data_IF_499987701740
#
_entry.id   IF_499987701740
#
_cell.length_a   1.000
_cell.length_b   1.000
_cell.length_c   1.000
_cell.angle_alpha   90.00
_cell.angle_beta   90.00
_cell.angle_gamma   90.00
#
_symmetry.space_group_name_H-M   'P 1'
#
loop_
_entity.id
_entity.type
_entity.pdbx_description
1 polymer ?
#
# COMPACT_ATOMS: atom_id res chain seq x y z
N UNK A 1 12.76 0.88 -16.03
CA UNK A 1 11.66 1.80 -15.85
C UNK A 1 10.39 1.15 -16.18
N UNK A 2 9.13 1.33 -15.51
CA UNK A 2 7.66 0.84 -15.97
C UNK A 2 7.14 2.28 -16.12
N UNK A 3 6.11 2.36 -17.38
CA UNK A 3 5.53 3.57 -17.16
C UNK A 3 3.90 3.65 -17.50
N UNK A 4 2.90 3.14 -16.63
CA UNK A 4 1.94 3.68 -17.03
C UNK A 4 0.81 4.81 -17.05
N UNK A 5 -0.29 4.97 -17.32
CA UNK A 5 -0.97 5.95 -17.55
C UNK A 5 -1.20 6.79 -16.00
N UNK A 6 -1.18 6.50 -14.94
CA UNK A 6 -1.11 6.67 -13.67
C UNK A 6 0.41 6.95 -13.14
N UNK A 7 1.13 5.94 -13.21
CA UNK A 7 1.92 5.72 -12.65
C UNK A 7 3.21 5.07 -13.27
N UNK A 8 4.70 5.41 -12.08
CA UNK A 8 5.95 5.62 -12.90
C UNK A 8 6.47 4.41 -11.99
N UNK A 9 6.55 2.96 -12.58
CA UNK A 9 8.12 2.44 -11.27
C UNK A 9 9.23 2.15 -11.59
N UNK A 10 10.50 2.39 -11.06
CA UNK A 10 11.78 2.11 -11.11
C UNK A 10 12.72 1.58 -9.93
N UNK A 11 14.10 1.21 -10.22
CA UNK A 11 14.29 0.99 -8.94
C UNK A 11 15.26 1.61 -8.50
N UNK A 12 15.61 1.82 -7.46
CA UNK A 12 16.67 2.93 -6.64
C UNK A 12 17.07 1.41 -5.83
N UNK A 13 18.63 1.29 -6.10
CA UNK A 13 19.42 -0.06 -5.66
C UNK A 13 18.64 -1.31 -5.71
N UNK A 14 18.18 -1.98 -3.90
CA UNK A 14 17.10 -2.70 -4.01
C UNK A 14 15.96 -2.43 -3.77
N UNK A 15 15.77 -1.07 -3.87
CA UNK A 15 14.26 -0.37 -3.87
C UNK A 15 13.43 -0.13 -5.27
N UNK A 16 12.58 -1.27 -5.15
CA UNK A 16 11.61 -0.80 -6.07
C UNK A 16 10.79 0.61 -5.61
N UNK A 17 10.06 1.60 -6.53
CA UNK A 17 9.49 3.00 -5.96
C UNK A 17 8.30 3.11 -7.37
N UNK A 18 7.28 2.90 -7.05
CA UNK A 18 6.08 2.89 -7.29
C UNK A 18 5.28 4.44 -7.22
N UNK A 19 5.59 5.58 -8.52
CA UNK A 19 5.02 6.56 -8.05
C UNK A 19 3.45 6.69 -8.91
N UNK A 20 2.99 7.42 -7.95
CA UNK A 20 1.29 7.56 -8.47
C UNK A 20 1.57 8.99 -9.12
N UNK A 21 0.98 9.28 -10.56
CA UNK A 21 1.49 10.48 -10.85
C UNK A 21 0.35 10.90 -11.61
N UNK A 22 -0.91 11.33 -11.37
CA UNK A 22 -2.01 11.37 -12.36
C UNK A 22 -2.69 13.10 -11.36
N UNK A 23 -1.52 14.08 -12.26
CA UNK A 23 -2.38 15.61 -11.81
C UNK A 23 -2.11 15.76 -10.54
N UNK A 24 -2.46 17.28 -9.87
CA UNK A 24 -2.04 17.39 -8.48
C UNK A 24 -2.75 16.91 -7.34
N UNK A 25 -3.63 16.06 -7.79
CA UNK A 25 -4.40 15.30 -6.35
C UNK A 25 -4.24 13.23 -6.36
N UNK A 26 -3.14 13.25 -7.76
CA UNK A 26 -3.31 11.89 -8.00
C UNK A 26 -4.49 10.80 -7.85
N UNK A 27 -5.64 11.40 -8.85
CA UNK A 27 -6.81 10.52 -8.63
C UNK A 27 -6.53 9.26 -9.66
N UNK A 28 -7.26 8.22 -8.75
CA UNK A 28 -7.21 6.75 -9.62
C UNK A 28 -8.26 6.81 -10.35
N UNK A 29 -8.40 7.80 -11.43
CA UNK A 29 -9.44 7.60 -12.87
C UNK A 29 -9.79 6.29 -13.30
N UNK A 30 -8.44 5.16 -13.23
CA UNK A 30 -8.63 3.92 -13.43
C UNK A 30 -8.15 3.55 -11.92
N UNK A 31 -9.08 2.47 -11.22
CA UNK A 31 -8.78 2.16 -9.94
C UNK A 31 -7.29 0.87 -10.00
N UNK A 32 -7.50 0.12 -10.81
CA UNK A 32 -6.64 -0.20 -11.39
C UNK A 32 -5.18 0.76 -11.74
N UNK A 33 -4.44 1.63 -10.83
CA UNK A 33 -3.00 2.75 -11.42
C UNK A 33 -2.19 1.81 -11.57
N UNK A 34 -1.61 0.33 -11.91
CA UNK A 34 -0.40 -0.15 -12.40
C UNK A 34 -1.31 -1.63 -13.25
N UNK A 35 -1.22 -2.21 -14.30
CA UNK A 35 -1.59 -3.34 -14.01
C UNK A 35 -0.68 -4.27 -13.56
N UNK A 36 -1.39 -5.20 -12.97
CA UNK A 36 -0.83 -6.22 -11.89
C UNK A 36 0.44 -6.89 -12.89
N UNK A 37 -0.60 -7.57 -13.92
CA UNK A 37 0.93 -8.80 -14.37
C UNK A 37 2.12 -8.06 -14.90
N UNK A 38 2.00 -6.61 -15.32
CA UNK A 38 3.32 -5.76 -15.24
C UNK A 38 4.18 -5.70 -14.62
N UNK A 39 3.17 -5.47 -13.46
CA UNK A 39 4.37 -4.84 -11.84
C UNK A 39 5.21 -6.32 -11.37
N UNK A 40 4.31 -7.24 -11.26
CA UNK A 40 4.85 -8.87 -11.13
C UNK A 40 5.68 -9.32 -12.18
N UNK A 41 5.73 -8.81 -13.09
CA UNK A 41 6.65 -9.15 -14.49
C UNK A 41 7.73 -8.22 -14.04
N UNK A 42 8.01 -7.14 -13.80
CA UNK A 42 8.90 -5.84 -13.63
C UNK A 42 9.46 -6.42 -12.41
N UNK A 43 8.97 -7.17 -11.19
CA UNK A 43 9.63 -7.50 -10.04
C UNK A 43 10.44 -8.71 -10.20
N UNK A 44 10.05 -9.58 -11.03
CA UNK A 44 10.77 -10.85 -11.13
C UNK A 44 11.93 -10.44 -12.47
N UNK A 45 11.83 -9.50 -13.52
CA UNK A 45 13.08 -9.07 -13.85
C UNK A 45 14.32 -8.46 -13.01
N UNK A 46 13.54 -8.12 -11.72
CA UNK A 46 14.65 -7.69 -10.88
C UNK A 46 14.23 -8.17 -9.79
N UNK A 47 14.87 -9.82 -9.15
CA UNK A 47 15.50 -10.03 -7.99
C UNK A 47 16.29 -9.63 -7.03
N UNK A 48 16.97 -8.65 -7.11
CA UNK A 48 17.47 -7.81 -6.51
C UNK A 48 16.46 -7.03 -5.67
N UNK A 49 15.36 -6.71 -5.68
CA UNK A 49 14.66 -6.01 -5.35
C UNK A 49 13.70 -6.20 -4.11
N UNK A 50 13.92 -5.89 -2.64
CA UNK A 50 14.10 -6.42 -1.47
C UNK A 50 12.69 -5.66 -1.09
N UNK A 51 12.49 -4.61 -1.81
CA UNK A 51 11.29 -3.67 -1.42
C UNK A 51 10.32 -3.10 -1.88
N UNK A 52 8.77 -2.64 -1.86
CA UNK A 52 8.42 -1.66 -2.70
C UNK A 52 7.88 -0.52 -1.90
N UNK A 53 8.38 0.68 -2.33
CA UNK A 53 7.80 1.29 -1.70
C UNK A 53 6.18 2.23 -2.74
N UNK A 54 5.69 2.68 -2.44
CA UNK A 54 4.13 3.28 -3.32
C UNK A 54 4.31 4.84 -2.56
N UNK A 55 4.32 5.94 -3.40
CA UNK A 55 4.32 7.43 -3.22
C UNK A 55 3.23 7.90 -4.41
N UNK A 56 3.09 9.47 -3.76
CA UNK A 56 2.09 9.89 -4.68
C UNK A 56 3.17 11.19 -5.52
N UNK A 57 3.07 11.38 -6.65
CA UNK A 57 3.98 12.80 -7.03
C UNK A 57 3.30 14.35 -6.54
N UNK A 58 4.22 14.77 -5.79
CA UNK A 58 4.39 16.04 -5.32
C UNK A 58 3.57 16.51 -4.12
N UNK A 59 1.87 17.07 -3.86
CA UNK A 59 2.02 17.44 -2.51
C UNK A 59 1.13 16.20 -1.80
N UNK A 60 0.36 15.30 -2.65
CA UNK A 60 -0.48 14.36 -2.35
C UNK A 60 -0.06 13.07 -2.51
N UNK A 61 -0.63 11.99 -1.81
CA UNK A 61 -0.15 10.49 -1.78
C UNK A 61 -1.34 9.93 -3.17
N UNK A 62 -2.68 9.97 -2.53
CA UNK A 62 -3.91 10.42 -3.66
C UNK A 62 -4.90 10.56 -3.01
N UNK A 63 -5.60 11.23 -3.62
CA UNK A 63 -7.60 11.38 -2.90
C UNK A 63 -8.18 10.49 -3.72
N UNK A 64 -7.79 9.12 -4.20
CA UNK A 64 -8.83 8.34 -4.41
C UNK A 64 -9.19 8.41 -5.98
N UNK A 65 -10.31 7.51 -6.05
CA UNK A 65 -11.39 7.13 -7.63
C UNK A 65 -11.74 8.49 -7.83
N UNK A 66 -11.38 9.02 -8.86
CA UNK A 66 -12.97 10.08 -9.81
C UNK A 66 -14.16 10.00 -9.62
N UNK A 67 -14.84 9.93 -8.73
CA UNK A 67 -16.32 9.61 -8.41
C UNK A 67 -16.72 10.63 -9.53
N UNK A 68 -16.92 11.33 -9.89
CA UNK A 68 -17.53 12.03 -11.34
C UNK A 68 -17.46 11.15 -12.51
N UNK A 69 -16.66 10.08 -12.72
CA UNK A 69 -16.67 9.22 -13.93
C UNK A 69 -17.85 8.13 -13.46
N UNK A 70 -18.29 7.94 -11.84
CA UNK A 70 -18.80 6.95 -11.54
C UNK A 70 -19.97 6.55 -12.21
N UNK A 71 -20.76 7.73 -12.78
CA UNK A 71 -21.90 7.71 -13.37
C UNK A 71 -22.03 7.66 -15.03
N UNK A 72 -20.81 7.24 -15.21
CA UNK A 72 -20.57 7.40 -17.10
C UNK A 72 -19.95 5.52 -17.09
N UNK A 73 -19.70 5.20 -16.82
CA UNK A 73 -19.18 3.59 -16.76
C UNK A 73 -20.82 3.00 -15.77
N UNK A 74 -21.30 1.98 -17.02
CA UNK A 74 -22.14 1.08 -16.27
C UNK A 74 -21.82 -0.19 -14.99
N UNK A 75 -23.05 -0.18 -14.51
CA UNK A 75 -22.36 -0.99 -12.85
C UNK A 75 -21.51 -2.11 -13.48
N UNK A 76 -21.45 -2.80 -14.41
CA UNK A 76 -20.91 -4.00 -14.68
C UNK A 76 -19.38 -4.36 -14.76
N UNK A 77 -19.16 -2.80 -15.56
CA UNK A 77 -17.77 -2.36 -15.86
C UNK A 77 -17.23 -1.73 -15.25
N UNK A 78 -17.36 -0.78 -14.17
CA UNK A 78 -17.10 -0.57 -12.80
C UNK A 78 -17.30 -1.81 -11.64
N UNK A 79 -17.80 -2.68 -11.54
CA UNK A 79 -17.66 -3.49 -10.94
C UNK A 79 -16.25 -4.41 -11.47
N UNK A 80 -16.30 -4.99 -12.34
CA UNK A 80 -14.89 -5.33 -12.69
C UNK A 80 -13.69 -4.69 -12.85
N UNK A 81 -13.90 -2.80 -13.06
CA UNK A 81 -12.62 -2.49 -12.53
C UNK A 81 -12.27 -2.43 -11.14
N UNK A 82 -13.24 -2.61 -10.49
CA UNK A 82 -12.94 -2.46 -9.02
C UNK A 82 -12.23 -3.95 -8.71
N UNK A 83 -13.06 -5.01 -9.14
CA UNK A 83 -11.97 -6.16 -8.87
C UNK A 83 -10.34 -6.45 -9.45
N UNK A 84 -10.41 -5.76 -10.08
CA UNK A 84 -9.13 -5.64 -10.83
C UNK A 84 -8.01 -5.34 -9.83
N UNK A 85 -9.00 -3.83 -9.56
CA UNK A 85 -8.29 -3.40 -8.16
C UNK A 85 -8.07 -3.81 -7.35
N UNK A 86 -8.73 -4.56 -6.36
CA UNK A 86 -8.69 -4.94 -5.44
C UNK A 86 -7.95 -6.33 -5.58
N UNK A 87 -8.21 -6.94 -6.88
CA UNK A 87 -6.58 -8.13 -7.44
C UNK A 87 -5.30 -7.17 -7.08
N UNK A 88 -5.17 -6.17 -7.60
CA UNK A 88 -3.58 -5.39 -7.41
C UNK A 88 -3.37 -5.65 -6.11
N UNK A 89 -4.33 -4.38 -5.43
CA UNK A 89 -4.17 -4.50 -3.50
C UNK A 89 -3.44 -6.03 -2.84
N UNK A 90 -4.74 -7.12 -3.51
CA UNK A 90 -4.18 -8.53 -2.77
C UNK A 90 -2.56 -8.86 -3.30
N UNK A 91 -2.56 -8.87 -4.45
CA UNK A 91 -1.22 -8.81 -4.62
C UNK A 91 -0.05 -8.23 -3.97
N UNK A 92 -0.73 -6.55 -3.98
CA UNK A 92 0.56 -6.11 -3.10
C UNK A 92 0.28 -6.59 -1.81
N UNK A 93 -0.16 -6.87 -0.72
CA UNK A 93 -0.56 -7.08 0.45
C UNK A 93 -0.04 -8.29 0.53
N UNK A 94 0.69 -9.45 -0.53
CA UNK A 94 0.69 -10.70 -0.53
C UNK A 94 2.51 -10.79 -1.25
N UNK A 95 2.72 -9.50 -1.29
CA UNK A 95 4.35 -9.50 -2.03
C UNK A 95 5.62 -9.83 -1.25
N UNK A 96 6.27 -11.08 -1.27
CA UNK A 96 7.40 -11.57 -0.38
C UNK A 96 8.26 -10.57 0.16
N UNK A 97 8.17 -9.13 0.08
CA UNK A 97 9.35 -8.31 0.36
C UNK A 97 8.36 -7.04 0.67
N UNK A 98 8.99 -6.24 1.61
CA UNK A 98 8.69 -5.42 2.20
C UNK A 98 8.16 -4.30 0.90
N UNK A 99 6.82 -3.70 2.46
CA UNK A 99 5.83 -2.51 1.19
C UNK A 99 5.93 -1.66 2.38
N UNK A 100 5.87 -0.52 1.43
CA UNK A 100 5.78 0.66 2.67
C UNK A 100 5.50 1.71 1.71
N UNK A 101 4.19 2.88 2.17
CA UNK A 101 3.57 4.15 1.60
C UNK A 101 4.48 5.32 2.39
N UNK A 102 4.74 6.19 1.58
CA UNK A 102 5.00 7.11 1.66
C UNK A 102 4.46 8.46 1.79
N UNK A 103 3.45 8.88 2.52
CA UNK A 103 2.36 9.36 2.63
C UNK A 103 2.70 10.99 2.64
N UNK A 104 2.59 11.45 1.83
CA UNK A 104 3.04 13.15 1.55
C UNK A 104 1.97 13.95 1.86
N UNK A 105 1.12 13.78 2.11
CA UNK A 105 -0.14 14.76 2.19
C UNK A 105 -1.68 13.97 2.28
N UNK A 106 -2.94 14.52 1.35
CA UNK A 106 -4.37 13.88 1.19
C UNK A 106 -4.03 12.35 0.62
N UNK A 107 -4.54 11.94 1.71
CA UNK A 107 -4.48 9.76 1.61
C UNK A 107 -6.02 9.60 2.06
N UNK A 108 -6.93 9.68 0.70
CA UNK A 108 -7.99 9.53 0.96
C UNK A 108 -8.47 8.65 0.02
N UNK A 109 -9.99 7.69 0.59
CA UNK A 109 -10.89 6.77 -0.72
C UNK A 109 -9.73 5.84 -1.02
N UNK A 110 -10.06 5.26 -2.02
CA UNK A 110 -9.27 4.79 -3.03
C UNK A 110 -7.71 4.95 -2.45
N UNK A 111 -7.30 5.69 -2.15
CA UNK A 111 -5.54 6.45 -2.28
C UNK A 111 -4.96 5.51 -0.41
N UNK A 112 -6.18 5.83 0.53
CA UNK A 112 -5.90 5.24 1.97
C UNK A 112 -5.68 3.46 1.60
N UNK A 113 -6.98 2.80 0.25
CA UNK A 113 -6.94 1.78 0.40
C UNK A 113 -5.17 1.09 -0.01
N UNK A 114 -4.99 2.33 -1.07
CA UNK A 114 -3.55 1.86 -1.54
C UNK A 114 -3.11 1.91 -0.40
N UNK A 115 -2.42 2.39 0.53
CA UNK A 115 -1.90 2.69 1.36
C UNK A 115 -2.19 1.43 2.87
N UNK A 116 -2.99 1.18 2.72
CA UNK A 116 -3.39 -0.28 3.80
C UNK A 116 -3.46 -1.53 3.31
N UNK A 117 -2.64 -1.86 1.71
CA UNK A 117 -2.26 -2.94 1.43
C UNK A 117 -0.65 -3.13 1.46
N UNK A 118 0.22 -2.15 1.90
CA UNK A 118 1.54 -2.25 2.58
C UNK A 118 1.51 -2.16 3.95
N UNK A 119 2.71 -2.98 4.48
CA UNK A 119 2.72 -3.05 5.21
C UNK A 119 2.83 -2.17 6.40
N UNK A 120 3.74 -1.16 5.99
CA UNK A 120 3.93 -0.03 6.60
C UNK A 120 3.86 1.12 6.00
N UNK A 121 3.70 2.52 7.01
CA UNK A 121 2.96 3.70 6.52
C UNK A 121 3.50 4.53 7.17
N UNK A 122 4.72 5.37 6.40
CA UNK A 122 5.11 6.57 6.66
C UNK A 122 4.39 7.59 6.42
N UNK A 123 3.68 8.74 7.36
CA UNK A 123 3.08 9.88 6.91
C UNK A 123 4.07 11.50 7.41
N UNK A 124 3.90 12.59 6.87
CA UNK A 124 3.70 13.82 6.74
C UNK A 124 3.21 14.35 7.47
N UNK A 125 4.00 15.06 8.41
CA UNK A 125 3.35 15.64 9.71
C UNK A 125 2.11 16.50 9.15
N UNK A 126 1.60 17.11 7.82
CA UNK A 126 0.98 17.53 7.01
C UNK A 126 -0.30 17.01 6.68
N UNK A 127 -0.24 15.46 6.97
CA UNK A 127 -1.20 14.62 6.25
C UNK A 127 -2.42 14.30 6.75
N UNK A 128 -3.21 14.06 5.87
CA UNK A 128 -4.92 13.59 6.28
C UNK A 128 -5.17 12.26 5.82
N UNK A 129 -5.87 11.96 6.58
CA UNK A 129 -6.31 10.35 6.03
C UNK A 129 -7.69 10.12 6.48
N UNK A 130 -8.36 9.19 5.16
CA UNK A 130 -9.33 8.91 5.66
C UNK A 130 -10.12 7.97 4.91
N UNK A 131 -11.54 7.57 5.00
CA UNK A 131 -12.59 6.99 3.94
C UNK A 131 -13.58 7.54 3.76
N UNK A 132 -13.92 8.06 3.15
CA UNK A 132 -14.49 9.22 3.39
C UNK A 132 -15.94 8.94 1.95
N UNK A 133 -16.14 8.00 1.24
CA UNK A 133 -16.64 7.64 0.56
C UNK A 133 -18.07 7.49 1.11
N UNK A 134 -18.59 7.56 1.91
CA UNK A 134 -20.01 7.63 2.94
C UNK A 134 -20.49 8.87 2.24
N UNK A 135 -19.53 10.08 2.19
CA UNK A 135 -20.20 11.24 1.90
C UNK A 135 -20.63 11.05 0.77
N UNK A 136 -20.16 10.57 0.03
CA UNK A 136 -20.33 10.33 -1.51
C UNK A 136 -21.78 9.26 -2.16
N UNK A 137 -22.09 8.65 -1.19
CA UNK A 137 -23.08 7.73 -1.07
C UNK A 137 -22.82 6.51 -1.85
N UNK A 138 -21.36 6.27 -1.55
CA UNK A 138 -20.90 4.77 -1.78
C UNK A 138 -20.47 4.28 -0.24
N UNK A 139 -19.35 2.94 -0.56
CA UNK A 139 -18.57 2.69 0.36
C UNK A 139 -17.60 2.27 -0.35
N UNK A 140 -15.93 2.38 0.66
CA UNK A 140 -14.91 1.59 -0.08
C UNK A 140 -14.90 0.24 -1.16
N UNK A 141 -14.30 0.55 -1.90
CA UNK A 141 -14.57 -0.38 -2.99
C UNK A 141 -13.39 -1.45 -3.84
N UNK A 142 -11.82 -1.15 -2.85
CA UNK A 142 -10.50 -1.73 -2.76
C UNK A 142 -10.11 -2.97 -1.72
N UNK A 143 -11.31 -2.96 -0.75
CA UNK A 143 -11.00 -3.90 0.61
C UNK A 143 -10.10 -3.27 1.77
N UNK A 144 -10.41 -1.94 1.65
CA UNK A 144 -10.09 -0.65 2.54
C UNK A 144 -11.01 -0.92 3.92
N UNK A 145 -12.44 -1.30 4.18
CA UNK A 145 -12.62 -1.55 4.97
C UNK A 145 -12.23 -2.92 5.79
N UNK A 146 -12.06 -4.10 5.32
CA UNK A 146 -11.31 -5.10 5.98
C UNK A 146 -10.20 -4.90 6.16
N UNK A 147 -8.96 -4.34 5.73
CA UNK A 147 -8.23 -3.68 6.15
C UNK A 147 -7.70 -3.04 7.50
N UNK A 148 -8.66 -1.80 7.20
CA UNK A 148 -8.78 -1.04 8.14
C UNK A 148 -9.42 -1.45 9.74
N UNK A 149 -10.39 -2.75 9.50
CA UNK A 149 -11.03 -3.58 10.52
C UNK A 149 -9.85 -4.29 11.43
N UNK A 150 -8.82 -4.60 10.21
CA UNK A 150 -7.90 -6.02 10.92
C UNK A 150 -6.96 -4.92 11.24
N UNK A 151 -6.32 -3.76 11.30
CA UNK A 151 -5.78 -2.45 12.08
C UNK A 151 -5.99 -2.10 12.90
N UNK A 152 -7.35 -1.33 12.90
CA UNK A 152 -7.74 -0.87 14.16
C UNK A 152 -8.77 -1.63 15.17
N UNK A 153 -9.39 -2.53 14.14
CA UNK A 153 -10.27 -3.20 15.56
C UNK A 153 -11.49 -2.68 14.76
N UNK A 154 -12.98 -3.10 15.33
CA UNK A 154 -14.13 -3.23 14.93
C UNK A 154 -14.86 -1.58 15.32
N UNK A 155 -14.55 -1.34 15.84
CA UNK A 155 -15.16 -0.18 16.68
C UNK A 155 -14.51 1.24 16.02
N UNK A 156 -13.31 1.40 16.15
CA UNK A 156 -12.69 2.21 15.40
C UNK A 156 -12.73 2.27 13.76
N UNK A 157 -12.66 1.17 12.77
CA UNK A 157 -12.66 0.94 11.52
C UNK A 157 -14.29 1.85 11.27
N UNK A 158 -15.50 1.17 11.86
CA UNK A 158 -16.96 1.74 11.90
C UNK A 158 -16.87 2.88 11.93
N UNK A 159 -16.75 3.68 13.05
CA UNK A 159 -16.73 4.90 12.79
C UNK A 159 -15.79 5.65 12.19
N UNK A 160 -14.22 5.96 11.78
CA UNK A 160 -14.05 6.01 10.66
C UNK A 160 -14.94 6.03 9.51
N UNK A 161 -15.07 4.96 8.88
CA UNK A 161 -16.49 4.97 7.48
C UNK A 161 -17.02 5.03 7.48
N UNK A 162 -18.02 5.55 8.60
CA UNK A 162 -19.40 5.95 8.91
C UNK A 162 -19.40 7.02 9.24
N UNK A 163 -18.54 7.99 9.51
CA UNK A 163 -18.75 9.44 9.86
C UNK A 163 -17.78 9.80 8.76
N UNK A 164 -17.60 9.07 7.50
CA UNK A 164 -16.43 9.40 6.59
C UNK A 164 -15.18 10.67 7.36
N UNK A 165 -15.04 9.91 8.15
CA UNK A 165 -13.81 10.65 9.07
C UNK A 165 -12.48 11.00 8.27
N UNK A 166 -11.93 12.19 8.23
CA UNK A 166 -10.32 12.79 7.92
C UNK A 166 -9.46 12.86 9.03
N UNK A 167 -8.65 11.82 9.61
CA UNK A 167 -8.00 12.14 10.44
C UNK A 167 -6.73 12.58 10.27
N UNK A 168 -6.18 13.73 10.95
CA UNK A 168 -4.73 13.82 10.65
C UNK A 168 -3.37 13.01 11.07
N UNK A 169 -2.36 13.56 10.55
CA UNK A 169 -1.27 12.46 10.83
C UNK A 169 -0.87 11.76 12.52
N UNK A 170 -1.14 12.57 13.41
CA UNK A 170 -0.63 12.60 14.42
C UNK A 170 -1.98 11.97 14.96
N UNK A 171 -2.98 11.71 14.38
CA UNK A 171 -3.82 11.00 15.26
C UNK A 171 -3.85 9.56 14.89
N UNK A 172 -3.87 9.58 12.82
CA UNK A 172 -3.54 8.07 12.50
C UNK A 172 -2.46 7.68 13.24
N UNK A 173 -0.66 8.62 13.58
CA UNK A 173 0.03 7.15 14.27
C UNK A 173 -1.14 6.78 15.56
N UNK A 174 -1.39 7.72 16.59
CA UNK A 174 -1.75 7.52 17.55
C UNK A 174 -2.98 6.03 17.76
N UNK A 175 -3.54 6.25 16.68
CA UNK A 175 -4.51 4.49 16.44
C UNK A 175 -3.66 3.81 15.89
N UNK A 176 -2.42 4.02 15.50
CA UNK A 176 -2.00 2.79 14.78
C UNK A 176 -1.91 2.61 13.34
N UNK A 177 -2.72 3.65 12.37
CA UNK A 177 -2.86 3.94 11.19
C UNK A 177 -1.55 4.37 10.70
N UNK A 178 -0.56 4.76 11.14
CA UNK A 178 0.35 5.08 10.29
C UNK A 178 1.67 4.58 11.60
N UNK A 179 2.57 4.16 10.74
CA UNK A 179 3.81 3.25 11.37
C UNK A 179 4.95 4.61 11.88
N UNK A 180 4.67 5.75 11.15
CA UNK A 180 5.67 6.93 11.91
C UNK A 180 5.26 7.70 11.02
N UNK A 181 6.04 9.07 11.57
CA UNK A 181 5.94 10.25 11.11
C UNK A 181 7.19 10.73 10.65
N UNK A 182 6.78 11.32 9.13
CA UNK A 182 8.44 11.98 9.15
C UNK A 182 8.36 13.90 9.17
N UNK A 183 9.67 14.12 10.02
CA UNK A 183 9.70 15.03 11.10
C UNK A 183 9.91 16.11 9.72
N UNK A 184 10.42 16.13 8.77
CA UNK A 184 11.04 17.08 7.58
C UNK A 184 9.70 17.53 6.86
N UNK A 185 8.95 16.84 6.80
CA UNK A 185 7.57 17.17 5.61
C UNK A 185 7.96 16.40 4.26
N UNK A 186 9.10 15.37 4.29
CA UNK A 186 9.60 14.88 3.11
C UNK A 186 9.08 13.19 3.76
N UNK A 187 8.14 12.90 3.71
CA UNK A 187 7.62 11.38 4.05
C UNK A 187 8.31 10.32 2.78
N UNK A 188 9.12 10.71 1.84
CA UNK A 188 9.65 9.98 1.03
C UNK A 188 10.56 9.28 1.29
N UNK A 189 11.84 10.25 1.37
CA UNK A 189 13.09 9.85 1.82
C UNK A 189 12.95 9.40 3.40
N UNK A 190 12.41 9.68 4.04
CA UNK A 190 12.22 9.16 5.28
C UNK A 190 11.99 7.39 5.28
N UNK A 191 10.84 7.00 4.86
CA UNK A 191 10.58 5.81 3.86
C UNK A 191 11.80 5.31 3.35
N UNK A 192 12.33 5.44 2.23
CA UNK A 192 13.52 5.24 2.09
C UNK A 192 14.66 5.09 2.87
N UNK A 193 14.91 5.89 3.92
CA UNK A 193 15.46 5.02 5.08
C UNK A 193 15.20 4.18 6.07
N UNK A 194 13.53 4.28 6.46
CA UNK A 194 13.42 3.30 7.44
C UNK A 194 13.07 1.95 6.70
N UNK A 195 12.57 1.84 5.20
CA UNK A 195 13.05 0.49 4.54
C UNK A 195 14.79 -0.10 4.32
N UNK A 196 15.06 0.73 4.16
CA UNK A 196 17.31 0.92 3.81
C UNK A 196 17.42 0.12 5.35
N UNK A 197 16.84 0.31 6.66
CA UNK A 197 17.44 0.06 7.86
C UNK A 197 16.76 -1.41 8.19
N UNK A 198 15.18 -1.79 7.29
CA UNK A 198 14.91 -3.12 7.51
C UNK A 198 15.76 -4.30 6.49
N UNK A 199 16.11 -3.64 5.86
CA UNK A 199 17.09 -4.37 4.37
C UNK A 199 18.37 -4.69 5.13
N UNK A 200 18.63 -4.17 5.94
CA UNK A 200 20.18 -3.78 6.29
C UNK A 200 20.61 -5.21 7.14
N UNK A 201 21.98 -5.56 6.17
CA UNK A 201 22.71 -7.28 7.46
C UNK A 201 21.14 -8.23 6.90
N UNK A 202 20.10 -7.74 6.24
CA UNK A 202 19.72 -9.43 6.01
C UNK A 202 19.50 -9.73 4.76
N UNK A 203 19.55 -11.44 4.20
CA UNK A 203 19.53 -11.71 2.80
C UNK A 203 18.05 -11.64 2.29
N UNK A 204 17.53 -11.69 1.05
CA UNK A 204 16.25 -11.21 0.67
C UNK A 204 15.65 -13.14 1.30
N UNK A 205 15.95 -13.82 1.41
CA UNK A 205 15.55 -15.23 2.03
C UNK A 205 15.06 -14.98 3.44
N UNK A 206 15.55 -14.65 3.50
CA UNK A 206 15.66 -13.93 5.60
C UNK A 206 14.19 -13.44 5.49
N UNK A 207 14.26 -11.97 4.63
CA UNK A 207 13.16 -11.43 4.73
C UNK A 207 11.78 -11.78 3.89
N UNK A 208 11.88 -12.67 2.89
CA UNK A 208 10.58 -13.69 2.26
C UNK A 208 10.46 -14.88 3.38
N UNK A 209 11.23 -15.14 3.81
CA UNK A 209 10.75 -16.21 4.60
C UNK A 209 9.67 -15.48 5.99
N UNK A 210 10.33 -14.83 6.67
CA UNK A 210 9.64 -13.97 7.58
C UNK A 210 8.20 -13.49 6.92
N UNK A 211 8.40 -12.35 6.05
CA UNK A 211 6.84 -11.86 5.39
C UNK A 211 5.96 -12.84 4.81
N UNK A 212 6.75 -14.44 4.56
CA UNK A 212 5.15 -15.13 4.07
C UNK A 212 4.83 -16.27 5.05
N UNK A 213 5.42 -15.96 6.82
CA UNK A 213 5.13 -16.31 7.27
C UNK A 213 4.05 -15.86 8.25
N UNK A 214 4.05 -14.31 7.86
CA UNK A 214 2.71 -13.47 8.12
C UNK A 214 1.89 -13.25 7.67
N UNK A 215 1.76 -13.18 6.05
CA UNK A 215 1.01 -13.91 5.33
C UNK A 215 0.08 -14.69 5.65
N UNK A 216 0.73 -16.04 5.45
CA UNK A 216 0.14 -17.61 5.41
C UNK A 216 -0.45 -17.57 7.15
N UNK A 217 0.11 -17.20 7.96
CA UNK A 217 -1.24 -16.48 9.58
C UNK A 217 -1.99 -15.68 9.64
N UNK A 218 -1.88 -14.67 8.68
CA UNK A 218 -2.91 -13.91 8.49
C UNK A 218 -4.09 -14.42 7.58
N UNK A 219 -3.89 -15.75 7.12
CA UNK A 219 -4.84 -16.41 6.05
C UNK A 219 -5.36 -17.68 6.93
N UNK A 220 -5.28 -17.79 8.36
CA UNK A 220 -5.44 -18.80 8.83
C UNK A 220 -4.56 -20.11 8.90
N UNK A 221 -3.45 -20.47 8.18
CA UNK A 221 -2.50 -21.40 7.93
C UNK A 221 -1.65 -21.95 9.31
N UNK A 222 -2.47 -23.32 9.56
CA UNK A 222 -1.69 -23.97 10.76
C UNK A 222 -0.65 -23.67 11.00
N UNK A 223 -0.25 -24.07 10.23
CA UNK A 223 1.68 -23.86 10.25
C UNK A 223 2.13 -23.22 9.69
N UNK A 224 2.38 -21.73 9.68
CA UNK A 224 2.79 -20.49 8.81
C UNK A 224 4.33 -20.25 8.40
N UNK A 225 5.11 -20.99 9.30
CA UNK A 225 6.35 -20.94 9.67
C UNK A 225 7.37 -22.18 9.02
N UNK A 226 6.49 -23.51 8.89
CA UNK A 226 6.59 -24.65 8.03
C UNK A 226 7.73 -24.58 7.09
N UNK A 227 9.08 -25.34 7.28
CA UNK A 227 9.96 -25.10 6.08
C UNK A 227 10.97 -24.17 5.85
N UNK A 228 10.03 -22.68 6.50
CA UNK A 228 10.47 -21.21 6.09
C UNK A 228 11.97 -21.19 7.08
N UNK A 229 12.67 -21.51 8.20
CA UNK A 229 13.44 -21.65 8.92
C UNK A 229 14.39 -22.38 8.15
N UNK A 230 14.09 -23.62 7.80
CA UNK A 230 15.06 -24.37 7.60
C UNK A 230 15.77 -24.40 6.16
N UNK A 231 14.44 -23.19 4.85
CA UNK A 231 15.44 -22.68 3.98
C UNK A 231 16.21 -21.47 4.06
N UNK A 232 16.09 -20.86 5.33
CA UNK A 232 16.80 -19.49 5.74
C UNK A 232 18.11 -19.99 6.30
N UNK A 233 17.77 -21.05 7.09
CA UNK A 233 19.22 -21.59 7.45
C UNK A 233 20.12 -21.92 6.61
N UNK A 234 20.03 -22.77 5.74
CA UNK A 234 20.85 -23.42 4.46
C UNK A 234 21.07 -22.52 3.40
N UNK A 235 20.49 -21.11 3.27
CA UNK A 235 21.31 -19.78 2.81
C UNK A 235 22.51 -19.23 3.97
N UNK A 236 22.09 -19.38 5.39
CA UNK A 236 23.10 -18.60 6.27
C UNK A 236 24.49 -19.41 6.04
N UNK A 237 24.49 -20.95 5.91
CA UNK A 237 25.84 -21.72 6.00
C UNK A 237 26.46 -22.11 4.62
N UNK A 238 26.24 -21.16 3.57
CA UNK A 238 26.79 -21.60 2.61
C UNK A 238 27.94 -20.53 2.29
#
# INVERSE_FOLDING_TARGET
MLKSNLSELHAEDNIAVLTIDNGPKNLLSEPEFIDRKELLGWLDKNPQVGALVITGKGRHFSHGADVSKFGEAGGEELSSKLESARELLRTIEKLPIITAAAINGGCFGGGLEVALSCQFRIASLSAFLGLPEIMHGVVPGMGGMERLYRLLGKEKALRMILCGEMIGAKDALDLGLVTKLSENKNSFDETIAFVKELLSGKSLTQIHAIIDTFNLASEGAEDPSKGKFEAALAEAFK
#
